data_IF_104454168531
#
_entry.id   IF_104454168531
#
_cell.length_a   1.000
_cell.length_b   1.000
_cell.length_c   1.000
_cell.angle_alpha   90.00
_cell.angle_beta   90.00
_cell.angle_gamma   90.00
#
_symmetry.space_group_name_H-M   'P 1'
#
loop_
_entity.id
_entity.type
_entity.pdbx_description
1 polymer ?
#
# COMPACT_ATOMS: atom_id res chain seq x y z
N UNK A 1 -1.60 -19.22 10.68
CA UNK A 1 -0.33 -18.73 10.69
C UNK A 1 -0.14 -16.86 11.11
N UNK A 2 -0.96 -16.36 10.66
CA UNK A 2 -1.38 -14.89 10.85
C UNK A 2 -1.50 -14.84 12.40
N UNK A 3 -1.88 -15.49 13.02
CA UNK A 3 -2.17 -15.32 14.57
C UNK A 3 -1.02 -14.94 15.29
N UNK A 4 -0.18 -15.72 15.28
CA UNK A 4 1.14 -15.53 16.36
C UNK A 4 1.95 -14.15 15.10
N UNK A 5 1.77 -13.43 14.04
CA UNK A 5 2.55 -12.39 13.32
C UNK A 5 2.27 -11.18 14.49
N UNK A 6 3.33 -10.29 14.83
CA UNK A 6 3.25 -9.24 15.22
C UNK A 6 4.17 -8.01 15.03
N UNK A 7 3.91 -7.13 15.69
CA UNK A 7 4.56 -5.70 14.77
C UNK A 7 6.54 -6.07 14.95
N UNK A 8 6.80 -6.85 16.07
CA UNK A 8 8.44 -7.08 15.79
C UNK A 8 8.81 -8.14 15.31
N UNK A 9 8.29 -8.84 14.01
CA UNK A 9 8.45 -9.48 12.99
C UNK A 9 8.62 -8.88 11.77
N UNK A 10 9.01 -7.67 11.95
CA UNK A 10 8.46 -6.37 10.89
C UNK A 10 10.02 -6.70 10.25
N UNK A 11 11.08 -5.98 11.18
CA UNK A 11 12.71 -6.51 10.51
C UNK A 11 13.09 -7.82 9.60
N UNK A 12 12.41 -8.78 9.91
CA UNK A 12 12.89 -10.33 9.45
C UNK A 12 11.84 -10.43 8.11
N UNK A 13 10.57 -9.61 8.14
CA UNK A 13 9.86 -9.36 6.69
C UNK A 13 10.78 -8.39 5.84
N UNK A 14 10.78 -7.40 6.53
CA UNK A 14 11.85 -6.54 5.31
C UNK A 14 12.79 -7.17 4.84
N UNK A 15 13.70 -8.30 5.79
CA UNK A 15 14.89 -8.80 5.12
C UNK A 15 14.82 -9.90 3.80
N UNK A 16 12.99 -10.62 4.40
CA UNK A 16 12.74 -11.36 2.92
C UNK A 16 12.30 -10.63 1.86
N UNK A 17 11.78 -9.41 1.97
CA UNK A 17 11.19 -8.61 1.22
C UNK A 17 12.58 -8.28 0.21
N UNK A 18 13.81 -8.03 0.74
CA UNK A 18 14.93 -7.45 -0.07
C UNK A 18 15.48 -8.85 -0.51
N UNK A 19 15.53 -10.00 0.03
CA UNK A 19 15.72 -11.18 -0.29
C UNK A 19 15.44 -11.86 -1.48
N UNK A 20 16.39 -12.37 -2.86
CA UNK A 20 15.72 -12.77 -3.93
C UNK A 20 14.26 -12.19 -4.29
N UNK A 21 14.08 -10.80 -4.07
CA UNK A 21 13.15 -10.11 -4.71
C UNK A 21 11.80 -10.42 -6.22
N UNK A 22 10.76 -11.38 -6.13
CA UNK A 22 9.80 -10.93 -6.99
C UNK A 22 8.94 -10.82 -6.82
N UNK A 23 7.74 -10.34 -7.92
CA UNK A 23 6.44 -9.62 -7.40
C UNK A 23 5.39 -10.84 -6.81
N UNK A 24 5.80 -11.90 -7.12
CA UNK A 24 5.09 -13.67 -6.37
C UNK A 24 5.37 -13.93 -4.89
N UNK A 25 6.74 -13.56 -4.61
CA UNK A 25 6.85 -13.33 -3.31
C UNK A 25 6.68 -12.16 -2.65
N UNK A 26 6.82 -10.72 -2.74
CA UNK A 26 6.78 -9.63 -2.36
C UNK A 26 4.95 -9.71 -2.28
N UNK A 27 4.54 -9.64 -3.54
CA UNK A 27 2.82 -9.37 -3.33
C UNK A 27 2.34 -10.72 -1.86
N UNK A 28 2.88 -11.90 -1.87
CA UNK A 28 2.81 -12.60 -0.47
C UNK A 28 3.16 -12.28 0.61
N UNK A 29 4.13 -11.05 0.82
CA UNK A 29 3.92 -10.82 2.13
C UNK A 29 3.78 -9.30 2.43
N UNK A 30 3.07 -8.59 1.28
CA UNK A 30 1.93 -7.26 1.44
C UNK A 30 1.14 -7.79 2.52
N UNK A 31 0.16 -8.65 2.56
CA UNK A 31 -0.63 -9.07 3.08
C UNK A 31 -0.24 -9.44 4.75
N UNK A 32 0.57 -9.78 4.67
CA UNK A 32 1.26 -9.60 6.61
C UNK A 32 1.14 -8.31 7.17
N UNK A 33 1.57 -7.21 6.16
CA UNK A 33 1.70 -6.06 6.35
C UNK A 33 0.23 -5.57 6.78
N UNK A 34 -0.72 -6.05 6.18
CA UNK A 34 -2.28 -5.85 6.04
C UNK A 34 -2.79 -6.35 7.07
N UNK A 35 -2.66 -7.75 7.66
CA UNK A 35 -2.88 -7.84 8.66
C UNK A 35 -2.46 -7.10 9.98
N UNK A 36 -1.91 -6.71 9.99
CA UNK A 36 -0.81 -5.84 11.15
C UNK A 36 -1.90 -4.53 11.10
N UNK A 37 -2.12 -4.12 10.17
CA UNK A 37 -2.90 -2.91 10.21
C UNK A 37 -4.33 -2.73 10.30
N UNK A 38 -5.11 -3.88 9.79
CA UNK A 38 -6.38 -4.44 10.49
C UNK A 38 -6.36 -4.69 11.68
N UNK A 39 -5.28 -5.18 12.08
CA UNK A 39 -5.60 -6.11 13.90
C UNK A 39 -4.82 -4.63 14.68
N UNK A 40 -4.41 -3.96 14.51
CA UNK A 40 -3.89 -2.33 15.38
C UNK A 40 -4.84 -1.67 15.15
N UNK A 41 -6.12 -1.76 13.88
CA UNK A 41 -7.65 -1.14 13.80
C UNK A 41 -8.30 -1.39 14.83
N UNK A 42 -8.51 -3.02 14.75
CA UNK A 42 -9.69 -2.94 15.71
C UNK A 42 -8.72 -3.10 17.14
N UNK A 43 -7.55 -3.12 17.37
CA UNK A 43 -7.26 -3.01 18.65
C UNK A 43 -7.41 -1.15 19.54
N UNK A 44 -7.16 -0.70 18.11
CA UNK A 44 -7.76 1.62 18.83
C UNK A 44 -9.08 1.43 18.60
N UNK A 45 -9.94 0.57 18.65
CA UNK A 45 -11.20 0.87 19.37
C UNK A 45 -11.78 0.73 20.93
N UNK A 46 -10.65 0.16 21.19
CA UNK A 46 -10.31 -0.13 22.73
C UNK A 46 -9.99 0.97 23.87
N UNK A 47 -9.56 2.13 23.27
CA UNK A 47 -8.80 3.25 24.11
C UNK A 47 -7.27 3.25 23.42
N UNK A 48 -6.87 2.29 22.58
CA UNK A 48 -5.28 2.43 22.57
C UNK A 48 -5.04 1.95 21.14
N UNK A 49 -4.80 3.23 20.89
CA UNK A 49 -4.34 3.52 18.72
C UNK A 49 -2.83 3.16 18.42
N UNK A 50 -2.05 2.81 19.58
CA UNK A 50 -0.23 2.56 19.66
C UNK A 50 0.35 1.97 18.41
N UNK A 51 -0.58 0.62 18.63
CA UNK A 51 -0.76 -0.36 17.27
C UNK A 51 -0.81 -0.65 16.11
N UNK A 52 -1.63 0.47 15.91
CA UNK A 52 -2.36 0.53 14.53
C UNK A 52 -0.95 2.09 14.13
N UNK A 53 -0.93 2.68 14.42
CA UNK A 53 -0.65 4.57 14.17
C UNK A 53 1.39 4.07 14.07
N UNK A 54 1.65 2.66 14.79
CA UNK A 54 3.20 2.14 14.65
C UNK A 54 3.35 1.25 13.50
N UNK A 55 2.37 0.74 12.78
CA UNK A 55 2.53 0.00 11.65
C UNK A 55 2.55 1.00 10.59
N UNK A 56 1.33 2.29 10.75
CA UNK A 56 1.09 3.20 10.10
C UNK A 56 2.33 3.83 9.73
N UNK A 57 2.96 4.35 10.82
CA UNK A 57 4.27 5.17 10.88
C UNK A 57 5.55 4.45 9.89
N UNK A 58 5.06 2.61 10.17
CA UNK A 58 6.52 1.94 9.02
C UNK A 58 5.93 2.05 7.75
N UNK A 59 4.44 2.09 7.34
CA UNK A 59 4.45 1.84 5.66
C UNK A 59 4.43 3.16 5.60
N UNK A 60 4.63 4.69 6.24
CA UNK A 60 5.02 5.64 5.52
C UNK A 60 6.18 5.67 5.24
N UNK A 61 7.41 5.14 6.28
CA UNK A 61 8.32 5.48 6.30
C UNK A 61 9.02 4.05 4.53
N UNK A 62 8.19 2.86 4.45
CA UNK A 62 8.53 2.26 3.54
C UNK A 62 7.96 2.63 2.05
N UNK A 63 7.02 3.47 2.05
CA UNK A 63 6.91 4.16 0.88
C UNK A 63 7.95 5.44 0.48
N UNK A 64 8.55 5.54 1.17
CA UNK A 64 9.82 6.34 0.82
C UNK A 64 11.29 5.54 1.01
N UNK A 65 11.14 4.21 0.80
CA UNK A 65 12.54 3.44 0.90
C UNK A 65 13.09 3.05 -0.07
N UNK A 66 14.21 2.97 -0.15
CA UNK A 66 15.66 3.06 -1.39
C UNK A 66 15.44 1.78 -2.14
N UNK A 67 14.18 0.99 -1.91
CA UNK A 67 13.86 0.21 -2.45
C UNK A 67 12.51 0.35 -2.96
N UNK A 68 12.42 -0.30 -4.26
CA UNK A 68 10.92 -0.32 -4.87
C UNK A 68 10.69 -1.66 -4.16
N UNK A 69 10.39 -2.83 -4.15
CA UNK A 69 10.06 -3.47 -3.43
C UNK A 69 9.66 -3.33 -2.07
N UNK A 70 10.10 -2.90 -1.33
CA UNK A 70 9.91 -2.17 -0.07
C UNK A 70 8.37 -1.03 -0.27
N UNK A 71 8.90 -0.19 -1.29
CA UNK A 71 7.42 0.62 -1.63
C UNK A 71 6.12 -0.16 -2.58
N UNK A 72 6.65 -1.17 -3.05
CA UNK A 72 5.29 -2.09 -3.72
C UNK A 72 4.40 -2.40 -2.16
N UNK A 73 5.01 -2.66 -1.46
CA UNK A 73 4.20 -3.40 -0.08
C UNK A 73 3.26 -2.73 0.55
N UNK A 74 4.23 -0.96 0.70
CA UNK A 74 3.06 -0.19 1.36
C UNK A 74 2.65 0.67 -0.04
N UNK A 75 2.09 0.50 -1.15
CA UNK A 75 0.95 0.45 -1.67
C UNK A 75 0.13 -0.63 -1.77
N UNK A 76 0.79 -1.76 -1.68
CA UNK A 76 -0.46 -2.54 -1.83
C UNK A 76 -1.09 -3.10 -0.49
N UNK A 77 -0.73 -3.29 1.26
CA UNK A 77 -0.77 -3.69 1.96
C UNK A 77 -2.01 -3.71 2.48
N UNK A 78 -3.16 -2.43 1.43
CA UNK A 78 -4.09 -2.09 2.22
C UNK A 78 -5.55 -3.35 1.07
N UNK A 79 -5.22 -4.06 0.07
CA UNK A 79 -5.47 -4.66 -0.98
C UNK A 79 -6.61 -5.56 -0.26
N UNK A 80 -7.96 -5.29 -0.85
CA UNK A 80 -8.89 -6.21 -0.35
C UNK A 80 -9.57 -5.32 1.25
N UNK A 81 -9.02 -4.51 1.42
CA UNK A 81 -9.69 -3.76 2.97
C UNK A 81 -11.42 -3.20 2.69
N UNK A 82 -11.15 -3.19 0.90
CA UNK A 82 -13.03 -2.26 1.22
C UNK A 82 -13.32 -1.07 1.83
N UNK A 83 -14.33 -0.80 2.92
CA UNK A 83 -14.66 -0.21 3.57
C UNK A 83 -14.03 -0.01 4.46
N UNK A 84 -12.45 -0.70 5.22
CA UNK A 84 -12.21 -0.66 5.77
C UNK A 84 -10.57 0.20 5.48
N UNK A 85 -10.33 0.32 4.12
CA UNK A 85 -9.49 0.84 3.80
C UNK A 85 -8.61 2.70 4.45
N UNK A 86 -7.92 2.80 5.04
CA UNK A 86 -7.02 4.08 5.02
C UNK A 86 -6.67 4.80 4.06
N UNK A 87 -8.16 6.14 3.31
CA UNK A 87 -7.91 6.78 2.32
C UNK A 87 -6.63 7.72 2.56
N UNK A 88 -6.36 8.02 3.75
CA UNK A 88 -4.99 8.71 4.12
C UNK A 88 -3.88 8.05 3.64
N UNK A 89 -3.61 7.12 4.29
CA UNK A 89 -2.39 6.20 4.15
C UNK A 89 -1.93 5.36 3.06
N UNK A 90 -3.48 4.77 1.70
CA UNK A 90 -3.37 5.29 0.64
C UNK A 90 -3.29 6.13 -0.41
N UNK A 91 -3.15 7.38 0.11
CA UNK A 91 -3.59 8.72 -0.90
C UNK A 91 -1.82 8.85 -0.50
N UNK A 92 -1.27 8.68 0.34
CA UNK A 92 0.54 9.06 1.00
C UNK A 92 1.18 8.26 0.25
N UNK A 93 1.01 6.78 0.38
CA UNK A 93 2.05 5.92 -0.18
C UNK A 93 1.98 5.80 -1.41
N UNK A 94 1.05 6.27 -2.04
CA UNK A 94 0.80 6.84 -3.83
C UNK A 94 1.08 8.27 -4.16
N UNK A 95 1.40 9.08 -3.42
CA UNK A 95 1.73 10.51 -3.94
C UNK A 95 3.28 10.40 -3.73
N UNK A 96 3.75 9.66 -2.76
CA UNK A 96 5.50 9.26 -2.34
C UNK A 96 5.63 8.77 -3.96
N UNK A 97 5.27 8.15 -4.55
CA UNK A 97 5.93 7.36 -5.74
C UNK A 97 5.07 7.65 -6.94
N UNK A 98 4.89 9.00 -6.82
CA UNK A 98 4.60 9.85 -8.50
C UNK A 98 5.58 10.90 -8.79
N UNK A 99 5.22 11.20 -10.19
CA UNK A 99 6.20 12.08 -10.62
C UNK A 99 6.70 12.94 -9.48
N UNK A 100 8.55 11.96 -9.66
CA UNK A 100 9.51 13.31 -8.60
C UNK A 100 9.75 11.81 -7.89
N UNK A 101 9.32 11.00 -7.91
CA UNK A 101 10.17 9.88 -7.06
C UNK A 101 10.88 9.21 -7.89
N UNK A 102 12.04 8.61 -7.28
CA UNK A 102 13.12 7.68 -8.00
C UNK A 102 12.62 6.64 -8.83
N UNK A 103 11.70 6.22 -8.32
CA UNK A 103 11.09 4.82 -8.95
C UNK A 103 9.64 5.23 -9.42
N UNK A 104 8.96 6.56 -10.16
CA UNK A 104 7.68 7.12 -10.62
C UNK A 104 7.60 6.30 -12.00
N UNK A 105 8.45 5.78 -12.53
CA UNK A 105 8.70 5.29 -14.22
C UNK A 105 9.11 3.32 -13.76
N UNK A 106 9.11 3.10 -12.17
CA UNK A 106 9.28 1.84 -12.30
C UNK A 106 8.04 1.08 -12.77
N UNK A 107 8.17 -0.19 -13.67
CA UNK A 107 7.05 -0.81 -13.79
C UNK A 107 6.17 -1.49 -12.88
N UNK A 108 7.03 -1.77 -11.89
CA UNK A 108 6.14 -2.93 -10.47
C UNK A 108 5.80 -1.65 -9.91
N UNK A 109 6.10 -0.58 -9.52
CA UNK A 109 5.42 0.91 -9.05
C UNK A 109 3.96 1.09 -9.66
N UNK A 110 4.26 1.05 -10.86
CA UNK A 110 3.15 2.21 -11.67
C UNK A 110 1.97 0.71 -11.35
N UNK A 111 2.29 -0.64 -11.72
CA UNK A 111 1.22 -1.53 -11.55
C UNK A 111 0.58 -1.64 -10.11
N UNK A 112 1.55 -1.35 -8.99
CA UNK A 112 0.80 -1.52 -7.63
C UNK A 112 -0.08 -0.29 -7.55
N UNK A 113 0.33 0.92 -8.29
CA UNK A 113 -0.68 1.97 -7.56
C UNK A 113 -2.05 1.75 -8.55
N UNK A 114 -1.71 1.21 -10.06
CA UNK A 114 -3.23 0.86 -10.50
C UNK A 114 -3.74 0.03 -9.91
N UNK A 115 -3.23 -1.41 -8.98
CA UNK A 115 -3.83 -2.28 -8.42
C UNK A 115 -4.74 -1.73 -7.54
N UNK A 116 -4.19 -1.03 -6.38
CA UNK A 116 -4.69 -0.16 -5.28
C UNK A 116 -6.16 0.60 -5.75
N UNK A 117 -5.60 1.42 -6.44
CA UNK A 117 -6.81 2.30 -7.08
C UNK A 117 -8.11 1.37 -7.66
N UNK A 118 -7.59 0.17 -8.41
CA UNK A 118 -8.50 -0.50 -9.13
C UNK A 118 -9.45 -1.26 -7.96
N UNK A 119 -8.62 -1.80 -7.34
CA UNK A 119 -9.06 -2.75 -5.63
C UNK A 119 -10.40 -1.74 -5.11
N UNK A 120 -9.63 -0.50 -4.34
CA UNK A 120 -10.67 0.35 -3.80
C UNK A 120 -12.24 0.80 -4.65
N UNK A 121 -11.63 0.79 -5.94
CA UNK A 121 -12.83 1.34 -6.74
C UNK A 121 -14.13 0.35 -6.89
N UNK A 122 -13.93 -0.93 -6.80
CA UNK A 122 -15.04 -1.84 -6.42
C UNK A 122 -16.28 -1.28 -5.26
N UNK A 123 -15.26 -0.47 -4.34
CA UNK A 123 -16.05 -0.28 -3.21
C UNK A 123 -15.95 1.47 -2.74
N UNK A 124 -15.65 2.13 -3.57
CA UNK A 124 -15.32 3.57 -3.36
C UNK A 124 -14.93 4.27 -4.57
N UNK A 125 -15.57 3.77 -6.17
CA UNK A 125 -15.47 4.43 -6.86
C UNK A 125 -15.09 6.16 -7.19
N UNK A 126 -15.92 6.81 -7.05
CA UNK A 126 -15.73 8.28 -6.38
C UNK A 126 -14.59 9.00 -5.96
N UNK A 127 -14.51 8.08 -5.04
CA UNK A 127 -12.78 8.88 -4.29
C UNK A 127 -12.02 8.42 -5.42
N UNK A 128 -11.54 7.21 -5.82
CA UNK A 128 -10.78 7.26 -7.24
C UNK A 128 -10.53 7.89 -8.09
N UNK A 129 -12.23 8.09 -9.04
CA UNK A 129 -12.02 9.50 -9.78
C UNK A 129 -11.10 10.41 -9.58
N UNK A 130 -11.94 10.93 -8.13
CA UNK A 130 -11.24 12.34 -7.88
C UNK A 130 -9.66 12.26 -7.69
N UNK A 131 -9.10 11.26 -7.07
CA UNK A 131 -7.49 11.25 -6.83
C UNK A 131 -7.13 10.98 -8.25
N UNK A 132 -7.44 10.43 -9.49
CA UNK A 132 -6.73 10.39 -10.57
C UNK A 132 -7.36 11.89 -10.89
N UNK A 133 -8.18 12.44 -10.83
CA UNK A 133 -8.61 13.80 -11.86
C UNK A 133 -7.26 14.50 -10.66
N UNK A 134 -6.93 14.72 -9.79
CA UNK A 134 -5.87 15.53 -9.05
C UNK A 134 -5.17 15.23 -9.37
N UNK A 135 -4.28 14.03 -9.52
CA UNK A 135 -3.17 13.47 -9.73
C UNK A 135 -2.57 13.17 -11.25
N UNK A 136 -3.78 13.25 -12.42
CA UNK A 136 -3.77 12.74 -13.61
C UNK A 136 -2.36 12.85 -14.39
N UNK A 137 -1.51 14.13 -14.17
CA UNK A 137 -0.60 14.84 -15.03
C UNK A 137 0.92 14.47 -13.85
N UNK A 138 0.73 13.49 -12.86
CA UNK A 138 1.75 13.29 -11.93
C UNK A 138 1.93 11.73 -12.11
N UNK A 139 0.62 11.13 -12.39
CA UNK A 139 0.79 9.69 -12.95
C UNK A 139 0.95 8.89 -13.87
N UNK A 140 2.00 7.22 -13.78
CA UNK A 140 2.09 6.72 -15.16
C UNK A 140 0.86 6.54 -15.69
N UNK A 141 0.67 6.84 -17.40
CA UNK A 141 -0.20 6.26 -17.77
C UNK A 141 -0.41 4.73 -17.76
N UNK A 142 -0.08 3.83 -17.21
CA UNK A 142 -0.16 2.39 -16.90
C UNK A 142 -1.33 2.43 -15.61
N UNK A 143 -0.91 3.39 -14.82
CA UNK A 143 -1.25 3.62 -13.28
C UNK A 143 -2.66 3.65 -13.68
N UNK A 144 -2.97 4.62 -14.36
CA UNK A 144 -4.08 5.05 -14.94
C UNK A 144 -5.26 4.40 -15.77
N UNK A 145 -4.47 3.94 -16.34
CA UNK A 145 -5.23 2.59 -17.46
C UNK A 145 -5.72 1.63 -16.31
N UNK A 146 -4.91 0.97 -16.20
CA UNK A 146 -5.10 -0.21 -14.61
C UNK A 146 -6.58 0.69 -13.60
N UNK A 147 -6.55 1.49 -12.94
CA UNK A 147 -7.07 2.21 -11.93
C UNK A 147 -8.44 2.32 -12.61
N UNK A 148 -8.71 2.77 -13.55
CA UNK A 148 -10.11 3.26 -14.48
C UNK A 148 -10.48 2.05 -15.05
N UNK A 149 -10.15 0.85 -15.24
CA UNK A 149 -10.80 -0.35 -15.74
C UNK A 149 -12.05 -0.53 -15.62
N UNK A 150 -12.55 -0.27 -13.88
CA UNK A 150 -13.60 -0.49 -13.61
C UNK A 150 -14.39 0.91 -13.50
N UNK A 151 -13.98 1.72 -13.74
CA UNK A 151 -14.85 2.87 -13.43
C UNK A 151 -15.36 3.59 -14.33
#
# INVERSE_FOLDING_TARGET
>A
MKKWFIFDDMEKIKKLIVSKSWWDTVDALDELVGHLLLTGRKQATENDSTAYEQVKTLVKEWAQAENFWIRRIAIDCQLSFKNQTDLELLSYTIEKNLLGSSFADEFFITKAIGWALRDLAKTNSAWVIKFIEEHENKMAKLSIREASKHL
#
